data_IF_093011024877
#
_entry.id   IF_093011024877
#
_cell.length_a   1.000
_cell.length_b   1.000
_cell.length_c   1.000
_cell.angle_alpha   90.00
_cell.angle_beta   90.00
_cell.angle_gamma   90.00
#
_symmetry.space_group_name_H-M   'P 1'
#
loop_
_entity.id
_entity.type
_entity.pdbx_description
1 polymer ?
#
# COMPACT_ATOMS: atom_id res chain seq x y z
N UNK A 1 10.88 14.25 3.58
CA UNK A 1 10.42 12.88 3.98
C UNK A 1 10.15 12.67 3.20
N UNK A 2 10.24 11.34 2.23
CA UNK A 2 10.21 10.78 0.82
C UNK A 2 9.67 9.58 1.27
N UNK A 3 8.03 9.18 0.35
CA UNK A 3 7.15 8.34 0.24
C UNK A 3 7.01 7.79 -0.47
N UNK A 4 7.06 6.39 -1.27
CA UNK A 4 6.02 5.72 -2.44
C UNK A 4 4.63 5.50 -1.39
N UNK A 5 3.66 6.39 -2.58
CA UNK A 5 2.40 6.05 -2.73
C UNK A 5 1.90 5.00 -3.05
N UNK A 6 1.04 3.97 -2.76
CA UNK A 6 0.43 2.70 -3.78
C UNK A 6 -1.16 3.20 -3.41
N UNK A 7 -1.91 3.34 -4.40
CA UNK A 7 -3.36 3.46 -4.47
C UNK A 7 -4.12 2.43 -5.46
N UNK A 8 -4.86 2.07 -4.32
CA UNK A 8 -6.23 0.79 -5.03
C UNK A 8 -7.02 1.26 -5.11
N UNK A 9 -7.42 1.24 -6.67
CA UNK A 9 -8.45 2.35 -6.88
C UNK A 9 -10.06 1.62 -6.78
N UNK A 10 -10.69 1.82 -6.45
CA UNK A 10 -12.64 1.23 -5.73
C UNK A 10 -13.21 1.22 -7.45
N UNK A 11 -12.77 0.16 -8.18
CA UNK A 11 -13.56 -0.84 -9.17
C UNK A 11 -14.30 -0.93 -8.93
N UNK A 12 -15.48 -1.27 -9.75
CA UNK A 12 -16.55 -2.24 -9.77
C UNK A 12 -15.89 -3.56 -9.48
N UNK A 13 -16.95 -4.08 -8.24
CA UNK A 13 -16.46 -5.64 -8.52
C UNK A 13 -14.93 -6.10 -7.44
N UNK A 14 -14.54 -4.38 -7.28
CA UNK A 14 -12.85 -4.70 -6.74
C UNK A 14 -13.06 -5.59 -5.33
N UNK A 15 -12.21 -6.51 -4.87
CA UNK A 15 -12.46 -7.16 -3.14
C UNK A 15 -10.84 -6.83 -3.04
N UNK A 16 -10.89 -6.33 -1.77
CA UNK A 16 -9.92 -5.79 -1.22
C UNK A 16 -9.94 -6.44 0.45
N UNK A 17 -9.36 -7.72 0.79
CA UNK A 17 -8.87 -8.17 1.97
C UNK A 17 -7.99 -7.22 2.97
N UNK A 18 -8.47 -6.59 3.70
CA UNK A 18 -8.10 -5.71 4.62
C UNK A 18 -7.21 -6.90 5.61
N UNK A 19 -7.99 -7.64 6.25
CA UNK A 19 -7.18 -8.78 6.90
C UNK A 19 -5.55 -9.84 6.58
N UNK A 20 -5.63 -10.06 5.57
CA UNK A 20 -5.07 -10.26 4.93
C UNK A 20 -3.98 -9.30 4.49
N UNK A 21 -4.30 -8.12 3.98
CA UNK A 21 -3.15 -7.15 3.72
C UNK A 21 -2.58 -6.58 4.25
N UNK A 22 -2.72 -6.08 6.15
CA UNK A 22 -2.58 -5.45 7.38
C UNK A 22 -1.72 -6.48 7.99
N UNK A 23 -2.07 -7.38 7.78
CA UNK A 23 -1.82 -8.81 8.64
C UNK A 23 -0.42 -9.56 8.02
N UNK A 24 -0.40 -9.73 7.30
CA UNK A 24 0.12 -10.45 6.16
C UNK A 24 1.62 -9.72 5.39
N UNK A 25 0.75 -8.86 4.27
CA UNK A 25 1.42 -8.62 2.88
C UNK A 25 1.90 -7.07 3.89
N UNK A 26 1.44 -6.44 4.47
CA UNK A 26 2.00 -4.96 5.17
C UNK A 26 3.38 -5.51 5.80
N UNK A 27 3.25 -6.37 7.21
CA UNK A 27 4.43 -6.76 7.46
C UNK A 27 5.52 -7.63 6.82
N UNK A 28 5.32 -8.04 5.82
CA UNK A 28 6.03 -8.73 4.78
C UNK A 28 7.01 -7.24 3.79
N UNK A 29 6.20 -6.88 3.61
CA UNK A 29 6.59 -5.46 2.84
C UNK A 29 7.86 -4.70 3.66
N UNK A 30 7.48 -4.30 5.13
CA UNK A 30 7.64 -3.53 5.92
C UNK A 30 8.61 -4.45 5.67
N UNK A 31 9.06 -5.12 6.29
CA UNK A 31 10.38 -6.50 6.54
C UNK A 31 11.45 -6.10 5.38
N UNK A 32 10.91 -6.01 4.04
CA UNK A 32 11.99 -6.31 2.82
C UNK A 32 12.43 -5.14 2.71
N UNK A 33 11.62 -3.75 3.16
CA UNK A 33 12.42 -2.15 3.17
C UNK A 33 12.71 -1.82 4.34
N UNK A 34 12.61 -2.39 5.41
CA UNK A 34 12.85 -1.75 6.44
C UNK A 34 12.53 -0.54 7.40
N UNK A 35 11.15 -0.74 6.58
CA UNK A 35 10.53 0.82 6.56
C UNK A 35 8.80 0.66 6.94
N UNK A 36 8.88 1.82 8.17
CA UNK A 36 7.18 1.63 8.29
C UNK A 36 6.05 1.76 7.06
N UNK A 37 5.32 1.04 7.12
CA UNK A 37 4.30 1.57 6.18
C UNK A 37 2.83 1.99 6.67
N UNK A 38 2.22 2.97 6.69
CA UNK A 38 1.23 3.06 6.92
C UNK A 38 0.11 3.30 5.97
N UNK A 39 -1.31 2.58 6.37
CA UNK A 39 -2.20 2.23 5.45
C UNK A 39 -3.59 2.92 5.88
N UNK A 40 -4.08 3.25 5.30
CA UNK A 40 -5.42 3.79 4.92
C UNK A 40 -6.08 3.23 4.16
N UNK A 41 -7.70 2.94 5.07
CA UNK A 41 -8.76 2.20 4.45
C UNK A 41 -10.02 3.45 3.96
N UNK A 42 -10.15 3.50 2.70
CA UNK A 42 -10.83 4.49 2.40
C UNK A 42 -12.23 4.04 2.88
N UNK A 43 -13.14 5.50 3.50
CA UNK A 43 -14.42 5.42 4.10
C UNK A 43 -15.44 5.97 3.50
N UNK A 44 -15.77 6.99 2.74
CA UNK A 44 -16.42 7.57 1.50
C UNK A 44 -15.57 9.34 0.98
N UNK A 45 -15.82 9.70 0.09
CA UNK A 45 -15.53 10.34 0.04
C UNK A 45 -16.23 11.94 0.72
N UNK A 46 -15.84 13.01 0.70
CA UNK A 46 -16.79 14.32 1.03
C UNK A 46 -17.86 14.23 1.39
N UNK A 47 -18.87 13.99 -0.05
CA UNK A 47 -20.21 13.80 0.00
C UNK A 47 -21.04 12.81 0.29
N UNK A 48 -20.14 11.57 0.89
CA UNK A 48 -20.65 10.41 1.46
C UNK A 48 -20.81 9.23 0.19
N UNK A 49 -20.95 9.88 -0.97
CA UNK A 49 -20.09 8.37 -1.84
C UNK A 49 -19.17 7.85 -1.72
N UNK A 50 -19.09 6.19 -2.26
CA UNK A 50 -17.94 5.74 -2.46
C UNK A 50 -16.92 6.26 -2.68
N UNK A 51 -15.43 5.85 -1.95
CA UNK A 51 -13.95 6.65 -2.20
C UNK A 51 -13.59 6.52 -2.93
N UNK A 52 -13.16 7.09 -3.84
CA UNK A 52 -12.09 6.57 -5.23
C UNK A 52 -11.43 5.81 -5.05
N UNK A 53 -10.59 5.36 -4.03
CA UNK A 53 -9.21 4.41 -3.61
C UNK A 53 -9.77 3.32 -2.53
N UNK A 54 -10.05 2.34 -2.57
CA UNK A 54 -10.58 1.45 -1.29
C UNK A 54 -9.30 1.24 -0.37
N UNK A 55 -7.90 1.47 -0.44
CA UNK A 55 -7.35 1.34 0.31
C UNK A 55 -5.76 2.53 -0.68
N UNK A 56 -4.89 3.19 0.43
CA UNK A 56 -3.94 4.01 0.18
C UNK A 56 -2.63 3.58 1.11
N UNK A 57 -1.39 3.07 1.04
CA UNK A 57 -0.29 2.90 1.25
C UNK A 57 0.59 3.66 1.48
N UNK A 58 1.19 4.03 2.20
CA UNK A 58 2.57 5.03 2.31
C UNK A 58 3.76 4.03 2.82
N UNK A 59 4.74 4.33 2.17
CA UNK A 59 5.75 3.53 2.45
C UNK A 59 6.86 4.60 2.90
N UNK A 60 7.31 5.09 3.82
CA UNK A 60 8.68 5.49 4.51
C UNK A 60 9.87 5.10 3.34
N UNK A 61 10.57 6.29 2.63
CA UNK A 61 11.54 5.79 2.27
C UNK A 61 13.09 6.41 2.36
N UNK A 62 14.26 6.85 2.07
CA UNK A 62 15.26 7.06 2.42
C UNK A 62 15.76 7.62 1.00
N UNK A 63 15.51 6.71 -0.36
CA UNK A 63 15.85 6.85 -1.68
C UNK A 63 15.00 6.03 -1.72
N UNK A 64 14.93 6.71 -3.56
CA UNK A 64 13.75 5.68 -4.28
C UNK A 64 14.78 4.35 -5.05
N UNK A 65 15.89 4.63 -5.26
CA UNK A 65 16.93 3.60 -5.81
C UNK A 65 17.04 2.66 -4.91
N UNK A 66 17.21 2.86 -4.15
CA UNK A 66 16.85 1.44 -2.49
C UNK A 66 16.06 0.87 -2.81
N UNK A 67 14.66 1.87 -2.79
CA UNK A 67 13.28 0.69 -2.55
C UNK A 67 13.11 0.10 -3.69
N UNK A 68 13.79 0.79 -4.79
CA UNK A 68 13.20 0.18 -6.15
C UNK A 68 14.11 -0.94 -6.26
N UNK A 69 16.13 -1.07 -5.86
CA UNK A 69 16.51 -2.47 -5.71
C UNK A 69 15.68 -3.35 -4.97
N UNK A 70 15.09 -2.99 -3.72
CA UNK A 70 14.68 -3.81 -3.17
C UNK A 70 13.02 -4.64 -3.38
N UNK A 71 12.58 -3.59 -4.61
CA UNK A 71 11.35 -4.57 -5.03
C UNK A 71 11.73 -5.45 -6.33
N UNK A 72 13.01 -4.81 -6.85
CA UNK A 72 13.45 -6.05 -8.00
C UNK A 72 13.54 -7.26 -7.23
N UNK A 73 14.35 -6.98 -5.87
CA UNK A 73 15.03 -8.42 -5.79
C UNK A 73 13.61 -9.37 -5.11
N UNK A 74 12.66 -8.39 -4.83
CA UNK A 74 11.64 -9.29 -4.41
C UNK A 74 10.04 -9.08 -4.62
N UNK A 75 9.93 -8.37 -5.81
CA UNK A 75 8.57 -7.94 -5.81
C UNK A 75 7.44 -9.06 -7.46
N UNK A 76 8.28 -10.27 -7.20
CA UNK A 76 7.05 -11.32 -7.98
C UNK A 76 6.59 -12.31 -6.48
N UNK A 77 5.92 -11.13 -6.28
CA UNK A 77 4.62 -11.44 -4.95
C UNK A 77 3.67 -12.62 -6.21
N UNK A 78 3.47 -13.93 -6.04
CA UNK A 78 2.40 -14.90 -6.54
C UNK A 78 1.53 -14.88 -5.78
#
# INVERSE_FOLDING_TARGET
>A
MNRVTVLYPNKSGAKFDFDYYTHKHVPWVSGLVGQKIEVRKGISSPTGSSPAFVCVAFIHITSIEEFQAVLAQHGTES
#
